data_IF_174319498605
#
_entry.id   IF_174319498605
#
_cell.length_a   1.000
_cell.length_b   1.000
_cell.length_c   1.000
_cell.angle_alpha   90.00
_cell.angle_beta   90.00
_cell.angle_gamma   90.00
#
_symmetry.space_group_name_H-M   'P 1'
#
loop_
_entity.id
_entity.type
_entity.pdbx_description
1 polymer ?
#
# COMPACT_ATOMS: atom_id res chain seq x y z
N UNK A 1 28.52 -10.83 -9.54
CA UNK A 1 28.25 -10.97 -7.94
C UNK A 1 28.10 -9.92 -6.92
N UNK A 2 26.93 -9.63 -6.90
CA UNK A 2 26.85 -8.09 -6.37
C UNK A 2 28.03 -7.89 -4.46
N UNK A 3 27.69 -9.23 -3.98
CA UNK A 3 28.77 -9.53 -2.87
C UNK A 3 29.45 -10.88 -2.60
N UNK A 4 30.79 -11.07 -3.39
CA UNK A 4 31.86 -11.86 -3.67
C UNK A 4 32.14 -12.83 -2.17
N UNK A 5 31.84 -12.10 -1.20
CA UNK A 5 32.60 -12.89 0.59
C UNK A 5 31.32 -13.55 1.04
N UNK A 6 30.04 -13.34 -0.08
CA UNK A 6 28.77 -14.47 0.67
C UNK A 6 28.91 -15.52 0.10
N UNK A 7 29.11 -15.92 -0.87
CA UNK A 7 29.47 -16.86 -1.79
C UNK A 7 28.81 -18.44 -0.91
N UNK A 8 29.56 -18.76 -0.59
CA UNK A 8 29.80 -19.82 0.77
C UNK A 8 29.10 -19.65 2.01
N UNK A 9 28.22 -18.38 2.46
CA UNK A 9 28.00 -18.09 3.61
C UNK A 9 26.02 -19.21 3.35
N UNK A 10 26.03 -20.03 4.34
CA UNK A 10 24.89 -20.39 4.83
C UNK A 10 23.35 -19.74 5.10
N UNK A 11 22.72 -19.96 3.97
CA UNK A 11 21.15 -19.54 4.03
C UNK A 11 20.52 -20.08 5.21
N UNK A 12 20.13 -19.04 6.25
CA UNK A 12 19.91 -19.22 7.57
C UNK A 12 18.18 -19.60 7.43
N UNK A 13 17.67 -18.54 6.63
CA UNK A 13 16.17 -18.33 6.50
C UNK A 13 15.97 -17.93 5.15
N UNK A 14 14.84 -18.44 4.67
CA UNK A 14 14.03 -17.69 3.81
C UNK A 14 12.25 -17.21 4.29
N UNK A 15 11.54 -16.31 3.49
CA UNK A 15 10.33 -15.94 3.73
C UNK A 15 9.95 -15.28 2.28
N UNK A 16 8.43 -15.62 1.83
CA UNK A 16 7.46 -15.42 1.18
C UNK A 16 7.06 -13.78 1.46
N UNK A 17 7.47 -12.49 1.03
CA UNK A 17 6.52 -11.31 1.62
C UNK A 17 5.49 -11.52 0.13
N UNK A 18 3.81 -11.55 0.51
CA UNK A 18 2.99 -10.65 -0.62
C UNK A 18 3.13 -9.28 -0.68
N UNK A 19 3.25 -8.58 -1.92
CA UNK A 19 2.57 -7.55 -2.54
C UNK A 19 1.40 -7.11 -2.77
N UNK A 20 0.94 -6.33 -2.31
CA UNK A 20 -0.66 -5.72 -2.90
C UNK A 20 -0.47 -4.31 -3.95
N UNK A 21 -0.08 -4.84 -5.14
CA UNK A 21 0.35 -3.83 -6.49
C UNK A 21 -1.54 -3.44 -6.95
N UNK A 22 -0.83 -2.12 -7.44
CA UNK A 22 -2.56 -1.38 -7.86
C UNK A 22 -1.78 -1.25 -9.71
N UNK A 23 -2.26 -1.65 -10.31
CA UNK A 23 -1.77 -1.45 -12.19
C UNK A 23 -0.54 -0.21 -12.59
N UNK A 24 -0.91 1.05 -11.46
CA UNK A 24 -0.32 1.81 -12.00
C UNK A 24 0.57 2.43 -10.18
N UNK A 25 0.89 1.45 -9.25
CA UNK A 25 1.57 1.96 -8.11
C UNK A 25 1.39 2.49 -7.33
N UNK A 26 0.53 3.20 -7.38
CA UNK A 26 -0.34 4.41 -6.40
C UNK A 26 -1.13 3.56 -5.15
N UNK A 27 -1.14 4.28 -4.15
CA UNK A 27 -2.02 3.63 -2.97
C UNK A 27 -3.71 3.71 -3.21
N UNK A 28 -3.90 2.68 -3.13
CA UNK A 28 -5.16 2.82 -3.09
C UNK A 28 -6.12 3.41 -1.92
N UNK A 29 -7.11 4.11 -1.60
CA UNK A 29 -7.38 5.22 -0.16
C UNK A 29 -9.29 5.58 -0.37
N UNK A 30 -9.92 4.80 -0.48
CA UNK A 30 -11.69 5.28 -1.15
C UNK A 30 -12.55 4.74 0.17
N UNK A 31 -13.84 5.09 -0.16
CA UNK A 31 -15.05 4.48 -0.03
C UNK A 31 -15.57 3.14 -0.66
N UNK A 32 -15.74 1.92 -0.34
CA UNK A 32 -16.31 1.26 -1.17
C UNK A 32 -17.80 1.51 -1.77
N UNK A 33 -18.01 1.42 -2.97
CA UNK A 33 -18.98 2.16 -3.67
C UNK A 33 -20.63 2.04 -3.21
N UNK A 34 -20.71 0.80 -2.75
CA UNK A 34 -21.79 0.37 -2.25
C UNK A 34 -22.42 0.11 -1.03
N UNK A 35 -21.34 0.78 -0.09
CA UNK A 35 -20.91 0.88 1.34
C UNK A 35 -20.43 2.02 2.14
N UNK A 36 -21.13 3.15 2.58
CA UNK A 36 -20.48 4.31 2.94
C UNK A 36 -19.31 4.13 4.35
N UNK A 37 -20.24 3.36 4.86
CA UNK A 37 -19.08 2.79 6.01
C UNK A 37 -17.74 2.32 6.17
N UNK A 38 -17.67 1.18 4.92
CA UNK A 38 -16.58 0.47 4.89
C UNK A 38 -15.23 1.81 4.18
N UNK A 39 -13.84 1.15 4.21
CA UNK A 39 -12.79 2.23 3.77
C UNK A 39 -11.87 1.13 3.05
N UNK A 40 -11.53 1.22 1.93
CA UNK A 40 -10.34 0.28 1.50
C UNK A 40 -9.21 1.38 1.31
N UNK A 41 -8.37 0.62 2.05
CA UNK A 41 -6.98 1.22 2.10
C UNK A 41 -5.78 0.02 2.06
N UNK A 42 -5.23 0.62 1.17
CA UNK A 42 -4.10 -1.12 0.55
C UNK A 42 -3.01 -0.18 -0.70
N UNK A 43 -2.86 -1.21 -1.74
CA UNK A 43 -1.90 -0.96 -2.57
C UNK A 43 -0.54 -0.37 -2.96
N UNK A 44 -0.14 -1.16 -1.62
CA UNK A 44 1.23 -0.86 -1.34
C UNK A 44 2.52 -0.23 -2.34
N UNK A 45 1.55 -1.34 -3.15
CA UNK A 45 2.86 -1.60 -4.34
C UNK A 45 4.75 -1.31 -4.03
N UNK A 46 4.99 -2.14 -3.08
CA UNK A 46 6.39 -1.63 -2.73
C UNK A 46 7.30 -1.04 -2.17
N UNK A 47 6.10 0.36 -1.56
CA UNK A 47 6.28 1.17 -0.88
C UNK A 47 5.55 1.36 0.63
N UNK A 48 4.66 0.70 0.62
CA UNK A 48 4.16 0.92 1.92
C UNK A 48 4.59 0.90 2.96
N UNK A 49 5.38 -0.07 3.18
CA UNK A 49 6.38 0.26 4.63
C UNK A 49 6.82 1.41 4.99
N UNK A 50 7.45 1.86 3.69
CA UNK A 50 8.18 3.52 4.10
C UNK A 50 6.95 4.36 4.87
N UNK A 51 6.08 4.62 4.19
CA UNK A 51 4.64 5.39 3.67
C UNK A 51 3.56 4.96 4.86
N UNK A 52 3.96 3.47 5.40
CA UNK A 52 2.79 3.45 6.80
C UNK A 52 2.40 4.16 7.64
N UNK A 53 3.37 5.04 8.48
CA UNK A 53 3.01 6.22 9.76
C UNK A 53 2.04 7.30 8.68
N UNK A 54 2.59 8.02 7.57
CA UNK A 54 2.62 8.97 6.79
C UNK A 54 0.95 8.59 6.62
N UNK A 55 0.76 7.15 5.87
CA UNK A 55 -0.60 6.85 5.39
C UNK A 55 -1.30 6.21 6.40
N UNK A 56 -1.34 5.89 7.60
CA UNK A 56 -2.10 5.61 8.51
C UNK A 56 -2.27 7.08 9.11
N UNK A 57 -2.10 8.58 9.44
CA UNK A 57 -2.42 9.18 9.67
C UNK A 57 -3.31 9.91 8.90
N UNK A 58 -3.13 10.01 7.40
CA UNK A 58 -3.94 10.79 6.55
C UNK A 58 -5.29 10.17 6.34
N UNK A 59 -5.66 8.58 6.72
CA UNK A 59 -6.37 7.75 6.67
C UNK A 59 -7.41 8.22 7.87
N UNK A 60 -6.95 8.32 8.78
CA UNK A 60 -7.36 8.52 10.15
C UNK A 60 -8.15 9.76 10.10
N UNK A 61 -7.61 10.93 9.84
CA UNK A 61 -8.12 12.57 9.38
C UNK A 61 -9.24 12.31 8.28
N UNK A 62 -8.89 11.49 6.98
CA UNK A 62 -9.87 11.26 6.17
C UNK A 62 -11.27 10.34 6.49
N UNK A 63 -11.15 9.75 7.72
CA UNK A 63 -12.08 8.59 8.80
C UNK A 63 -12.99 9.64 9.45
N UNK A 64 -12.17 10.14 10.46
CA UNK A 64 -12.81 11.12 11.34
C UNK A 64 -13.03 12.70 11.04
N UNK A 65 -12.98 12.79 9.82
CA UNK A 65 -13.28 14.69 9.15
C UNK A 65 -14.62 14.14 8.13
N UNK A 66 -15.17 12.76 8.11
CA UNK A 66 -16.12 12.57 6.35
C UNK A 66 -15.79 13.06 5.26
N UNK A 67 -14.04 13.14 5.11
CA UNK A 67 -13.23 14.02 3.99
C UNK A 67 -13.16 12.52 2.66
N UNK A 68 -13.20 12.89 1.64
CA UNK A 68 -13.06 12.38 0.69
C UNK A 68 -11.08 12.24 0.55
N UNK A 69 -10.81 11.25 0.23
CA UNK A 69 -9.26 11.11 -0.44
C UNK A 69 -8.95 12.07 -1.92
N UNK A 70 -7.66 11.88 -1.86
CA UNK A 70 -6.99 12.59 -3.23
C UNK A 70 -7.78 11.75 -4.45
N UNK A 71 -7.89 12.14 -5.34
CA UNK A 71 -8.26 11.59 -6.76
C UNK A 71 -7.04 10.54 -7.02
N UNK A 72 -5.84 11.15 -6.71
CA UNK A 72 -4.79 9.97 -7.01
C UNK A 72 -4.51 8.88 -6.34
N UNK A 73 -5.79 8.91 -5.48
CA UNK A 73 -5.80 7.53 -4.53
C UNK A 73 -6.98 7.08 -4.63
N UNK A 74 -8.23 7.49 -5.12
CA UNK A 74 -9.07 6.65 -5.22
C UNK A 74 -9.29 5.68 -6.38
N UNK A 75 -10.23 4.91 -6.05
CA UNK A 75 -10.80 3.72 -6.68
C UNK A 75 -11.28 3.25 -7.99
N UNK A 76 -11.61 4.67 -8.32
CA UNK A 76 -11.94 4.93 -9.38
C UNK A 76 -11.13 4.92 -11.02
N UNK A 77 -10.15 5.20 -10.73
CA UNK A 77 -8.56 5.28 -11.07
C UNK A 77 -8.05 3.99 -11.52
N UNK A 78 -8.16 3.31 -10.78
CA UNK A 78 -7.08 1.85 -10.37
C UNK A 78 -7.77 0.76 -11.28
N UNK A 79 -8.71 0.58 -11.93
CA UNK A 79 -9.54 0.28 -13.39
C UNK A 79 -8.40 0.29 -14.63
N UNK A 80 -7.84 1.55 -15.05
CA UNK A 80 -7.44 2.01 -16.17
C UNK A 80 -6.12 1.48 -16.31
#
# INVERSE_FOLDING_TARGET
MRFPALKDAPLLESRVCQYENTPDDHFLVDRHPASENIWLVGGGSGHGFKHGPALGEMVAELVVQDKDSDALFRLARAGK
#
